data_IF_574754135968
#
_entry.id   IF_574754135968
#
_cell.length_a   1.000
_cell.length_b   1.000
_cell.length_c   1.000
_cell.angle_alpha   90.00
_cell.angle_beta   90.00
_cell.angle_gamma   90.00
#
_symmetry.space_group_name_H-M   'P 1'
#
loop_
_entity.id
_entity.type
_entity.pdbx_description
1 polymer ?
#
# COMPACT_ATOMS: atom_id res chain seq x y z
N UNK A 1 -6.14 -45.76 7.62
CA UNK A 1 -6.20 -44.69 6.40
C UNK A 1 -6.26 -43.56 6.68
N UNK A 2 -4.82 -42.83 7.26
CA UNK A 2 -5.10 -41.56 7.99
C UNK A 2 -3.88 -40.84 7.34
N UNK A 3 -2.66 -41.89 6.88
CA UNK A 3 -1.60 -40.84 6.74
C UNK A 3 -1.50 -40.16 4.93
N UNK A 4 -2.13 -40.89 4.37
CA UNK A 4 -2.19 -40.22 2.94
C UNK A 4 -2.68 -38.24 2.80
N UNK A 5 -3.99 -38.22 3.92
CA UNK A 5 -4.02 -37.30 3.50
C UNK A 5 -3.48 -35.66 4.65
N UNK A 6 -2.24 -36.06 5.31
CA UNK A 6 -1.30 -35.23 5.82
C UNK A 6 -0.04 -34.89 4.89
N UNK A 7 0.48 -36.04 4.17
CA UNK A 7 1.44 -35.95 3.10
C UNK A 7 1.41 -34.99 1.91
N UNK A 8 -0.22 -35.23 1.46
CA UNK A 8 -1.00 -34.25 0.03
C UNK A 8 -1.26 -32.76 0.65
N UNK A 9 -1.51 -32.21 2.25
CA UNK A 9 -1.41 -31.11 2.79
C UNK A 9 0.16 -30.65 2.55
N UNK A 10 1.13 -31.52 3.20
CA UNK A 10 2.63 -30.99 3.21
C UNK A 10 3.45 -30.52 1.43
N UNK A 11 2.90 -31.60 0.47
CA UNK A 11 3.65 -31.57 -0.87
C UNK A 11 2.35 -30.19 -1.10
N UNK A 12 1.17 -29.97 -0.94
CA UNK A 12 0.35 -28.95 -1.29
C UNK A 12 1.25 -27.35 -0.69
N UNK A 13 1.70 -27.29 0.56
CA UNK A 13 2.19 -26.34 1.46
C UNK A 13 3.32 -26.35 0.75
N UNK A 14 4.75 -27.27 0.44
CA UNK A 14 5.71 -27.40 -0.16
C UNK A 14 5.99 -26.76 -1.61
N UNK A 15 4.90 -27.08 -2.50
CA UNK A 15 4.46 -26.34 -3.96
C UNK A 15 4.72 -24.97 -3.99
N UNK A 16 3.68 -24.98 -3.13
CA UNK A 16 3.17 -23.21 -2.70
C UNK A 16 4.39 -22.57 -1.91
N UNK A 17 5.13 -22.96 -1.22
CA UNK A 17 6.49 -22.34 -0.69
C UNK A 17 7.63 -22.12 -2.01
N UNK A 18 7.57 -23.29 -3.00
CA UNK A 18 8.56 -23.73 -3.84
C UNK A 18 8.07 -22.16 -5.06
N UNK A 19 6.70 -22.14 -4.99
CA UNK A 19 5.74 -21.30 -6.27
C UNK A 19 6.70 -19.55 -5.56
N UNK A 20 6.07 -19.49 -4.42
CA UNK A 20 6.25 -18.60 -3.16
C UNK A 20 7.77 -17.81 -3.75
N UNK A 21 8.68 -18.92 -3.21
CA UNK A 21 10.21 -18.38 -3.50
C UNK A 21 11.13 -18.07 -4.87
N UNK A 22 9.70 -18.63 -5.66
CA UNK A 22 10.59 -17.81 -7.14
C UNK A 22 9.67 -16.67 -7.45
N UNK A 23 8.50 -16.21 -7.11
CA UNK A 23 8.32 -15.24 -7.96
C UNK A 23 8.64 -13.52 -7.76
N UNK A 24 8.75 -13.00 -8.84
CA UNK A 24 9.28 -11.56 -8.77
C UNK A 24 8.62 -10.93 -7.75
N UNK A 25 7.52 -11.09 -7.51
CA UNK A 25 6.53 -10.27 -7.07
C UNK A 25 5.09 -11.14 -6.24
N UNK A 26 4.98 -10.42 -5.10
CA UNK A 26 3.77 -10.96 -4.09
C UNK A 26 2.51 -11.36 -4.93
N UNK A 27 2.15 -12.49 -4.82
CA UNK A 27 0.54 -12.98 -4.89
C UNK A 27 0.76 -13.80 -3.29
N UNK A 28 -0.27 -13.27 -2.28
CA UNK A 28 0.13 -13.74 -0.85
C UNK A 28 -1.67 -14.17 -0.55
N UNK A 29 -2.11 -14.94 -0.17
CA UNK A 29 -3.55 -15.57 0.56
C UNK A 29 -3.17 -15.76 2.10
N UNK A 30 -3.65 -15.20 2.40
CA UNK A 30 -3.78 -14.99 4.56
C UNK A 30 -5.30 -14.96 4.72
N UNK A 31 -5.83 -15.97 5.88
CA UNK A 31 -6.85 -15.57 6.56
C UNK A 31 -6.06 -14.90 8.33
N UNK A 32 -6.81 -13.64 7.80
CA UNK A 32 -6.92 -12.22 8.65
C UNK A 32 -7.89 -12.49 9.75
N UNK A 33 -8.97 -12.87 9.68
CA UNK A 33 -10.15 -12.63 10.39
C UNK A 33 -11.01 -14.66 9.85
N UNK A 34 -11.97 -15.01 10.77
CA UNK A 34 -12.98 -15.71 10.78
C UNK A 34 -13.50 -15.72 9.42
N UNK A 35 -13.55 -16.12 9.12
CA UNK A 35 -14.85 -16.24 7.71
C UNK A 35 -14.01 -15.49 6.22
N UNK A 36 -12.96 -15.09 6.57
CA UNK A 36 -12.40 -13.80 5.87
C UNK A 36 -11.02 -14.27 5.10
N UNK A 37 -10.85 -14.17 3.79
CA UNK A 37 -9.14 -14.31 3.31
C UNK A 37 -9.16 -12.71 3.00
N UNK A 38 -7.86 -12.69 2.42
CA UNK A 38 -7.29 -11.54 2.24
C UNK A 38 -5.78 -11.88 1.14
N UNK A 39 -5.62 -11.58 0.18
CA UNK A 39 -5.46 -12.08 -0.57
C UNK A 39 -4.46 -9.99 -0.92
N UNK A 40 -3.09 -10.29 -1.45
CA UNK A 40 -2.10 -9.34 -1.68
C UNK A 40 -1.29 -9.61 -2.92
N UNK A 41 -1.55 -8.75 -3.88
CA UNK A 41 -1.05 -8.94 -4.56
C UNK A 41 -0.56 -7.68 -5.21
N UNK A 42 1.39 -7.90 -5.58
CA UNK A 42 2.06 -6.74 -5.86
C UNK A 42 1.93 -6.54 -7.50
N UNK A 43 2.19 -5.52 -8.33
CA UNK A 43 2.38 -5.43 -9.42
C UNK A 43 1.21 -6.13 -10.43
N UNK A 44 0.10 -6.33 -10.21
CA UNK A 44 -0.69 -7.01 -11.51
C UNK A 44 -0.81 -7.15 -12.51
N UNK A 45 -0.43 -5.92 -12.83
CA UNK A 45 -0.26 -5.85 -14.36
C UNK A 45 0.91 -7.12 -15.00
N UNK A 46 1.83 -6.95 -13.89
CA UNK A 46 3.20 -7.85 -14.46
C UNK A 46 3.10 -9.85 -13.70
N UNK A 47 2.13 -9.23 -13.03
CA UNK A 47 1.94 -10.50 -12.21
C UNK A 47 1.42 -11.74 -12.14
N UNK A 48 -0.02 -11.12 -12.88
CA UNK A 48 -1.39 -12.20 -13.31
C UNK A 48 -1.41 -12.50 -14.59
N UNK A 49 -2.36 -13.18 -14.86
CA UNK A 49 -2.85 -13.59 -16.44
C UNK A 49 -3.93 -12.06 -16.63
N UNK A 50 -4.10 -11.80 -17.84
CA UNK A 50 -4.79 -11.06 -18.30
C UNK A 50 -6.21 -11.33 -17.58
N UNK A 51 -6.66 -12.48 -17.89
CA UNK A 51 -8.34 -13.16 -16.83
C UNK A 51 -8.67 -12.82 -15.77
N UNK A 52 -7.55 -13.16 -15.24
CA UNK A 52 -7.10 -12.81 -13.61
C UNK A 52 -6.77 -11.23 -12.62
N UNK A 53 -6.66 -10.61 -13.86
CA UNK A 53 -6.38 -9.20 -13.38
C UNK A 53 -7.54 -8.42 -14.06
N UNK A 54 -8.73 -9.05 -15.24
CA UNK A 54 -10.16 -8.67 -15.23
C UNK A 54 -10.79 -8.97 -13.89
N UNK A 55 -10.30 -9.64 -13.83
CA UNK A 55 -11.67 -10.53 -12.46
C UNK A 55 -11.22 -9.41 -11.33
N UNK A 56 -9.89 -9.40 -11.33
CA UNK A 56 -9.51 -8.21 -9.86
C UNK A 56 -10.18 -7.55 -10.12
N UNK A 57 -9.75 -6.32 -11.06
CA UNK A 57 -10.61 -5.16 -11.45
C UNK A 57 -12.12 -5.08 -11.26
N UNK A 58 -12.48 -6.65 -11.81
CA UNK A 58 -14.11 -6.48 -11.59
C UNK A 58 -14.79 -6.61 -9.78
N UNK A 59 -13.70 -7.36 -9.10
CA UNK A 59 -14.07 -7.20 -7.63
C UNK A 59 -13.85 -5.72 -7.12
N UNK A 60 -12.86 -4.99 -7.68
CA UNK A 60 -12.79 -3.99 -6.97
C UNK A 60 -13.79 -3.02 -7.30
N UNK A 61 -14.09 -3.02 -8.86
CA UNK A 61 -15.49 -2.09 -9.22
C UNK A 61 -16.60 -2.69 -8.29
N UNK A 62 -17.11 -3.96 -8.03
CA UNK A 62 -17.72 -3.76 -6.86
C UNK A 62 -17.93 -3.70 -5.96
N UNK A 63 -17.17 -3.53 -5.12
CA UNK A 63 -17.09 -2.80 -3.34
C UNK A 63 -17.33 -1.57 -3.96
N UNK A 64 -16.47 -0.93 -4.55
CA UNK A 64 -16.14 0.70 -5.37
C UNK A 64 -17.83 1.48 -5.23
N UNK A 65 -18.52 0.42 -6.23
CA UNK A 65 -19.60 0.72 -6.76
C UNK A 65 -20.91 0.65 -5.89
N UNK A 66 -20.19 0.76 -4.39
CA UNK A 66 -21.40 0.75 -3.16
C UNK A 66 -20.89 1.69 -2.58
N UNK A 67 -20.03 2.63 -2.66
CA UNK A 67 -19.54 3.68 -2.31
C UNK A 67 -19.21 5.05 -2.80
N UNK A 68 -19.30 4.46 -4.18
CA UNK A 68 -18.93 5.90 -5.10
C UNK A 68 -20.03 5.44 -6.38
N UNK A 69 -20.25 6.80 -7.24
CA UNK A 69 -21.10 6.65 -8.49
C UNK A 69 -20.06 5.68 -9.70
N UNK A 70 -20.89 5.48 -10.73
CA UNK A 70 -20.54 4.38 -11.66
C UNK A 70 -19.92 5.34 -12.26
N UNK A 71 -19.72 6.34 -12.48
CA UNK A 71 -18.84 7.42 -13.30
C UNK A 71 -17.22 7.55 -13.02
N UNK A 72 -17.25 7.30 -11.59
CA UNK A 72 -15.81 7.07 -10.98
C UNK A 72 -14.93 6.02 -11.17
N UNK A 73 -15.65 4.93 -11.52
CA UNK A 73 -15.05 3.36 -11.60
C UNK A 73 -13.89 3.51 -12.73
N UNK A 74 -13.44 4.40 -13.33
CA UNK A 74 -12.70 4.47 -14.40
C UNK A 74 -11.23 4.99 -14.75
N UNK A 75 -11.31 5.75 -13.73
CA UNK A 75 -9.68 6.31 -13.03
C UNK A 75 -8.93 4.99 -12.08
N UNK A 76 -7.36 5.17 -12.22
CA UNK A 76 -6.39 4.63 -11.55
C UNK A 76 -6.27 3.19 -11.61
N UNK A 77 -6.99 2.96 -10.40
CA UNK A 77 -6.59 1.51 -10.17
C UNK A 77 -8.18 0.41 -10.98
N UNK A 78 -9.67 1.10 -11.14
CA UNK A 78 -10.57 0.61 -11.74
C UNK A 78 -10.50 1.10 -13.35
N UNK A 79 -9.56 1.18 -14.07
CA UNK A 79 -9.38 1.46 -15.62
C UNK A 79 -9.28 0.06 -16.27
N UNK A 80 -8.25 -0.86 -15.42
CA UNK A 80 -7.42 -1.84 -16.04
C UNK A 80 -6.54 -2.17 -16.83
N UNK A 81 -5.89 -0.42 -17.26
CA UNK A 81 -5.11 -0.23 -18.07
C UNK A 81 -3.49 -1.46 -16.56
N UNK A 82 -3.00 -2.12 -17.82
CA UNK A 82 -2.26 -2.83 -17.30
C UNK A 82 -1.06 -2.34 -16.71
N UNK A 83 -0.11 -0.91 -17.38
CA UNK A 83 0.52 -0.43 -17.50
C UNK A 83 0.21 0.17 -16.23
N UNK A 84 -0.72 0.95 -15.56
CA UNK A 84 -1.04 1.63 -14.43
C UNK A 84 -0.86 0.10 -13.26
N UNK A 85 -1.49 -0.56 -13.56
CA UNK A 85 -1.37 -1.85 -12.44
C UNK A 85 -0.39 -2.55 -12.13
N UNK A 86 0.89 -2.54 -13.19
CA UNK A 86 2.15 -2.80 -13.02
C UNK A 86 2.85 -1.86 -11.86
N UNK A 87 2.37 -1.00 -11.37
CA UNK A 87 2.95 -0.38 -10.25
C UNK A 87 2.06 -0.38 -9.09
N UNK A 88 1.10 -0.87 -9.33
CA UNK A 88 -0.17 -1.36 -7.87
C UNK A 88 -0.04 -1.99 -7.13
N UNK A 89 -0.54 -2.16 -5.65
CA UNK A 89 -0.48 -3.23 -4.87
C UNK A 89 -2.00 -3.43 -4.34
N UNK A 90 -2.26 -4.87 -4.70
CA UNK A 90 -3.64 -4.77 -3.98
C UNK A 90 -3.85 -5.65 -3.26
N UNK A 91 -4.55 -5.13 -1.98
CA UNK A 91 -5.09 -6.13 -1.09
C UNK A 91 -6.57 -6.06 -1.02
N UNK A 92 -6.80 -7.29 -1.44
CA UNK A 92 -8.84 -7.55 -1.71
C UNK A 92 -8.51 -8.52 -0.19
N UNK A 93 -10.13 -8.34 0.18
CA UNK A 93 -10.60 -9.10 1.14
C UNK A 93 -12.10 -9.40 0.80
N UNK A 94 -12.07 -10.76 0.83
CA UNK A 94 -13.04 -11.55 0.33
C UNK A 94 -13.80 -12.36 1.94
N UNK A 95 -15.01 -12.56 1.63
CA UNK A 95 -15.62 -13.79 1.88
C UNK A 95 -15.17 -15.46 2.08
N UNK A 96 -14.71 -16.12 3.11
CA UNK A 96 -14.18 -17.54 2.30
C UNK A 96 -15.56 -18.26 1.81
N UNK A 97 -16.28 -17.90 2.44
CA UNK A 97 -17.45 -18.83 2.04
C UNK A 97 -18.35 -18.63 0.28
N UNK A 98 -17.86 -17.67 -0.13
CA UNK A 98 -18.69 -17.16 -0.80
C UNK A 98 -17.81 -16.24 -2.33
N UNK A 99 -16.54 -16.27 -1.78
CA UNK A 99 -15.62 -15.46 -2.52
C UNK A 99 -16.05 -14.48 -2.90
N UNK A 100 -17.20 -13.58 -1.82
CA UNK A 100 -17.83 -12.24 -2.43
C UNK A 100 -16.43 -11.11 -2.00
N UNK A 101 -15.91 -10.23 -2.42
CA UNK A 101 -15.14 -9.03 -1.83
C UNK A 101 -16.39 -8.32 -1.47
N UNK A 102 -15.58 -7.35 0.16
CA UNK A 102 -15.97 -6.94 0.91
C UNK A 102 -15.18 -5.87 0.87
N UNK A 103 -13.79 -5.56 0.91
CA UNK A 103 -13.17 -4.41 0.91
C UNK A 103 -11.86 -4.67 0.26
N UNK A 104 -11.52 -3.25 -0.02
CA UNK A 104 -10.06 -3.43 -0.42
C UNK A 104 -8.88 -2.46 0.00
N UNK A 105 -7.77 -2.29 -0.31
CA UNK A 105 -6.76 -1.20 -0.60
C UNK A 105 -6.23 -1.39 -2.01
N UNK A 106 -5.67 0.05 -2.68
CA UNK A 106 -4.70 -0.24 -3.51
C UNK A 106 -3.78 0.98 -3.53
N UNK A 107 -1.94 0.32 -3.09
CA UNK A 107 -1.16 1.25 -3.25
C UNK A 107 -0.78 1.40 -4.54
N UNK A 108 -0.13 2.43 -4.66
CA UNK A 108 0.55 2.54 -5.49
C UNK A 108 2.44 2.91 -5.77
N UNK A 109 3.16 2.50 -6.25
CA UNK A 109 4.50 2.79 -6.30
C UNK A 109 5.14 3.91 -7.19
N UNK A 110 5.71 5.06 -6.68
CA UNK A 110 6.22 5.92 -7.32
C UNK A 110 7.63 6.34 -7.34
N UNK A 111 8.36 6.07 -8.31
CA UNK A 111 9.87 6.55 -8.48
C UNK A 111 10.52 8.28 -8.56
N UNK A 112 10.83 8.12 -7.44
CA UNK A 112 11.30 9.70 -7.22
C UNK A 112 12.56 10.11 -7.40
N UNK A 113 13.16 10.95 -7.67
CA UNK A 113 14.10 11.67 -7.26
C UNK A 113 14.79 11.98 -6.00
N UNK A 114 15.94 11.48 -5.07
CA UNK A 114 16.08 12.16 -4.04
C UNK A 114 17.29 11.80 -3.72
N UNK A 115 18.28 13.12 -3.82
CA UNK A 115 19.77 13.58 -3.57
C UNK A 115 20.22 12.50 -4.64
N UNK A 116 19.96 13.03 -6.24
CA UNK A 116 20.41 12.70 -7.20
C UNK A 116 19.87 11.26 -7.75
N UNK A 117 19.13 10.90 -6.50
CA UNK A 117 19.10 8.59 -7.10
C UNK A 117 17.98 8.59 -6.92
N UNK A 118 17.33 7.58 -7.78
CA UNK A 118 16.20 7.38 -7.75
C UNK A 118 15.75 6.31 -6.27
N UNK A 119 14.52 6.67 -6.24
CA UNK A 119 14.13 6.19 -4.57
C UNK A 119 12.42 5.87 -5.23
N UNK A 120 11.80 4.90 -4.06
CA UNK A 120 10.97 4.89 -4.37
C UNK A 120 9.56 4.63 -3.14
N UNK A 121 8.84 5.47 -3.72
CA UNK A 121 7.45 6.06 -2.70
C UNK A 121 6.74 5.04 -2.81
N UNK A 122 5.98 4.78 -1.29
CA UNK A 122 4.36 3.87 -1.66
C UNK A 122 3.54 4.45 -1.29
N UNK A 123 2.62 5.12 -2.17
CA UNK A 123 1.77 5.66 -1.45
C UNK A 123 0.46 4.83 -0.95
N UNK A 124 -0.32 4.70 0.01
CA UNK A 124 -0.81 4.41 0.49
C UNK A 124 -2.35 4.00 -0.12
N UNK A 125 -2.78 4.45 -1.18
CA UNK A 125 -3.52 5.51 -2.02
C UNK A 125 -4.89 4.66 -1.19
N UNK A 126 -5.72 3.92 -2.58
CA UNK A 126 -7.20 3.98 -2.02
C UNK A 126 -7.62 3.11 -0.80
N UNK A 127 -8.54 3.14 -0.42
CA UNK A 127 -9.46 1.88 0.49
C UNK A 127 -10.88 2.35 0.45
N UNK A 128 -10.69 0.93 0.10
CA UNK A 128 -12.76 0.63 0.30
C UNK A 128 -12.69 -0.24 0.72
N UNK A 129 -14.39 -0.23 1.37
CA UNK A 129 -15.38 -0.75 2.87
C UNK A 129 -16.18 -1.21 2.10
N UNK A 130 -17.10 -1.79 1.89
CA UNK A 130 -18.42 -2.36 1.93
C UNK A 130 -19.11 -1.71 2.89
N UNK A 131 -19.98 -0.74 2.86
CA UNK A 131 -21.00 -0.08 3.82
C UNK A 131 -21.68 -0.66 5.18
N UNK A 132 -22.08 -1.83 4.30
CA UNK A 132 -22.50 -3.30 5.17
C UNK A 132 -21.74 -3.84 6.21
N UNK A 133 -20.34 -3.87 5.84
CA UNK A 133 -19.30 -4.60 6.30
C UNK A 133 -18.24 -3.99 6.87
N UNK A 134 -18.83 -2.29 7.45
CA UNK A 134 -17.88 -1.65 8.00
C UNK A 134 -17.82 -2.00 9.81
N UNK A 135 -16.58 -1.55 10.40
CA UNK A 135 -16.68 -2.27 11.95
C UNK A 135 -16.15 -3.49 12.05
N UNK A 136 -15.78 -3.85 11.26
CA UNK A 136 -15.40 -5.17 11.15
C UNK A 136 -13.54 -5.87 11.77
N UNK A 137 -13.16 -4.59 12.24
CA UNK A 137 -11.57 -4.42 12.64
C UNK A 137 -10.67 -4.90 11.39
N UNK A 138 -10.98 -4.35 9.99
CA UNK A 138 -10.13 -4.08 9.02
C UNK A 138 -9.43 -3.12 8.58
N UNK A 139 -9.62 -2.23 9.50
CA UNK A 139 -8.29 -0.89 9.13
C UNK A 139 -6.98 -1.48 9.36
N UNK A 140 -6.42 -2.42 10.57
CA UNK A 140 -4.85 -2.76 10.44
C UNK A 140 -4.70 -3.76 8.76
N UNK A 141 -5.49 -5.04 8.52
CA UNK A 141 -5.31 -5.38 7.54
C UNK A 141 -5.12 -4.03 6.24
N UNK A 142 -6.14 -3.02 5.98
CA UNK A 142 -6.22 -2.12 4.66
C UNK A 142 -5.06 -1.30 4.82
N UNK A 143 -4.69 -0.81 5.95
CA UNK A 143 -3.57 0.45 6.22
C UNK A 143 -2.30 0.00 6.25
N UNK A 144 -2.29 -0.99 7.27
CA UNK A 144 -0.96 -1.60 7.50
C UNK A 144 0.21 -2.79 7.30
N UNK A 145 -1.17 -3.49 7.05
CA UNK A 145 -0.28 -5.40 6.58
C UNK A 145 0.61 -5.60 5.46
N UNK A 146 0.12 -4.55 4.35
CA UNK A 146 0.63 -4.54 3.15
C UNK A 146 1.90 -3.70 3.60
N UNK A 147 1.94 -2.75 4.24
CA UNK A 147 2.80 -1.92 4.26
C UNK A 147 4.29 -2.61 5.32
N UNK A 148 3.96 -3.65 5.67
CA UNK A 148 4.53 -4.21 6.81
C UNK A 148 5.04 -5.90 6.16
N UNK A 149 4.14 -6.24 5.23
CA UNK A 149 4.62 -7.35 4.52
C UNK A 149 5.65 -6.83 3.25
N UNK A 150 5.48 -5.68 2.70
CA UNK A 150 6.59 -4.82 1.44
C UNK A 150 8.06 -4.51 2.69
N UNK A 151 7.93 -4.15 3.97
CA UNK A 151 8.76 -3.95 5.08
C UNK A 151 9.57 -5.04 5.20
N UNK A 152 9.29 -6.41 5.38
CA UNK A 152 9.71 -7.66 5.76
C UNK A 152 10.23 -8.02 4.52
N UNK A 153 9.84 -8.30 3.60
CA UNK A 153 10.46 -8.71 2.18
C UNK A 153 11.57 -7.62 1.65
N UNK A 154 11.59 -6.69 1.75
CA UNK A 154 12.43 -5.50 0.95
C UNK A 154 14.10 -5.43 2.43
N UNK A 155 14.09 -6.34 3.02
CA UNK A 155 15.04 -6.75 4.21
C UNK A 155 14.86 -5.98 5.47
N UNK A 156 13.58 -5.44 5.78
CA UNK A 156 13.63 -4.39 6.97
C UNK A 156 14.03 -3.30 6.74
N UNK A 157 14.40 -2.89 5.42
CA UNK A 157 14.97 -1.54 5.05
C UNK A 157 13.98 -0.50 5.20
N UNK A 158 14.33 0.42 5.21
CA UNK A 158 12.97 1.78 5.61
C UNK A 158 12.69 2.12 4.26
N UNK A 159 11.44 2.40 4.21
CA UNK A 159 10.92 2.96 3.23
C UNK A 159 10.05 4.08 2.84
N UNK A 160 10.25 4.94 2.02
CA UNK A 160 9.03 6.29 2.01
C UNK A 160 7.33 5.97 1.61
N UNK A 161 6.86 6.18 2.42
CA UNK A 161 5.32 6.32 2.35
C UNK A 161 5.05 7.97 2.03
N UNK A 162 3.65 7.63 1.51
CA UNK A 162 2.96 8.90 1.44
C UNK A 162 1.46 8.53 0.96
N UNK A 163 1.12 9.53 1.99
CA UNK A 163 -0.76 9.85 1.75
C UNK A 163 -0.98 10.98 1.51
N UNK A 164 -2.45 10.87 1.03
CA UNK A 164 -2.92 12.26 0.56
C UNK A 164 -4.65 12.19 0.80
N UNK A 165 -4.99 12.74 1.47
CA UNK A 165 -6.22 12.91 2.12
C UNK A 165 -6.98 14.36 2.86
N UNK A 166 -7.77 14.82 2.94
CA UNK A 166 -8.44 15.68 3.83
C UNK A 166 -9.50 15.00 5.00
N UNK A 167 -8.79 13.35 4.90
CA UNK A 167 -9.60 12.98 6.36
C UNK A 167 -9.05 13.06 7.49
N UNK A 168 -9.55 13.95 8.28
CA UNK A 168 -8.47 13.64 9.88
C UNK A 168 -8.55 12.49 10.26
N UNK A 169 -8.88 11.45 10.19
CA UNK A 169 -8.61 10.09 10.45
C UNK A 169 -7.60 9.32 10.30
N UNK A 170 -7.72 9.90 9.26
CA UNK A 170 -6.71 9.09 8.18
C UNK A 170 -5.21 9.97 8.48
N UNK A 171 -5.15 11.26 8.30
CA UNK A 171 -4.04 11.92 8.45
C UNK A 171 -3.64 11.84 10.37
N UNK A 172 -4.43 11.41 11.35
CA UNK A 172 -3.89 11.21 12.84
C UNK A 172 -3.44 9.06 12.20
N UNK A 173 -3.82 8.63 11.78
CA UNK A 173 -3.46 6.89 11.50
C UNK A 173 -2.40 7.30 11.19
N UNK A 174 -1.95 7.80 9.95
CA UNK A 174 -1.12 7.73 9.39
C UNK A 174 0.62 8.38 10.47
N UNK A 175 -0.31 9.07 11.31
CA UNK A 175 1.11 10.74 11.58
C UNK A 175 1.22 9.30 13.04
N UNK A 176 0.56 8.35 13.51
CA UNK A 176 0.91 7.51 14.47
C UNK A 176 1.75 6.39 14.02
N UNK A 177 1.21 5.21 12.84
CA UNK A 177 1.72 4.23 12.34
C UNK A 177 3.26 4.09 12.01
N UNK A 178 3.49 5.95 11.41
CA UNK A 178 4.82 5.40 10.43
C UNK A 178 5.46 6.87 11.64
N UNK A 179 7.20 6.78 10.78
CA UNK A 179 7.84 7.75 11.04
C UNK A 179 8.31 8.57 10.69
N UNK A 180 9.07 9.66 11.38
CA UNK A 180 9.12 10.81 10.32
C UNK A 180 8.11 11.26 9.70
N UNK A 181 7.23 11.55 10.12
CA UNK A 181 5.81 11.81 9.17
C UNK A 181 5.53 13.66 9.19
N UNK A 182 5.46 14.26 8.31
CA UNK A 182 5.30 15.33 7.74
C UNK A 182 4.39 15.11 6.79
N UNK A 183 3.41 16.46 6.51
CA UNK A 183 3.44 17.41 7.76
C UNK A 183 2.56 16.82 8.81
N UNK A 184 2.26 16.93 10.15
CA UNK A 184 1.55 16.90 11.28
C UNK A 184 1.23 17.63 12.31
N UNK A 185 -0.12 17.52 13.34
CA UNK A 185 -0.06 18.52 13.91
C UNK A 185 1.45 18.48 15.26
N UNK A 186 1.93 17.46 15.29
CA UNK A 186 2.91 16.70 16.22
C UNK A 186 4.33 18.34 16.37
N UNK A 187 4.56 18.78 17.75
CA UNK A 187 5.64 20.03 17.76
C UNK A 187 6.52 19.53 17.02
N UNK A 188 6.91 18.22 17.47
CA UNK A 188 8.37 17.48 16.51
C UNK A 188 7.92 17.37 15.37
N UNK A 189 7.34 17.76 14.57
CA UNK A 189 6.89 17.03 13.30
C UNK A 189 8.21 18.04 12.78
N UNK A 190 9.08 17.67 11.52
CA UNK A 190 9.54 18.92 11.26
C UNK A 190 9.75 18.39 9.84
N UNK A 191 9.87 19.37 8.78
CA UNK A 191 10.34 19.53 7.17
C UNK A 191 11.77 19.30 7.17
N UNK A 192 11.84 17.81 6.41
CA UNK A 192 13.42 17.30 6.08
C UNK A 192 13.67 18.21 4.55
N UNK A 193 14.95 18.46 4.33
CA UNK A 193 14.91 18.37 3.14
C UNK A 193 14.68 17.10 1.90
N UNK A 194 14.49 16.22 2.67
CA UNK A 194 14.13 14.88 2.15
C UNK A 194 12.61 15.04 2.04
N UNK A 195 12.07 15.46 2.67
CA UNK A 195 10.31 15.57 2.64
C UNK A 195 10.04 16.80 1.58
N UNK A 196 10.54 17.79 1.17
CA UNK A 196 10.50 18.69 0.31
C UNK A 196 10.96 18.08 -1.04
N UNK A 197 12.15 17.55 -1.23
CA UNK A 197 12.58 16.77 -2.65
C UNK A 197 11.17 16.13 -3.14
N UNK A 198 11.39 14.95 -2.21
CA UNK A 198 10.31 13.95 -2.39
C UNK A 198 8.74 14.67 -3.21
N UNK A 199 8.28 15.41 -2.21
CA UNK A 199 7.33 16.16 -2.47
C UNK A 199 6.85 16.76 -3.59
N UNK A 200 8.05 17.70 -4.18
CA UNK A 200 8.16 18.33 -5.47
C UNK A 200 8.09 17.41 -6.27
N UNK A 201 8.72 16.45 -6.09
CA UNK A 201 9.04 15.30 -7.14
C UNK A 201 7.86 14.03 -7.80
N UNK A 202 7.29 13.96 -6.48
CA UNK A 202 5.74 13.62 -6.24
C UNK A 202 5.05 14.74 -7.16
N UNK A 203 4.70 15.39 -7.07
CA UNK A 203 3.58 16.80 -7.67
C UNK A 203 4.14 17.27 -8.81
N UNK A 204 5.51 16.90 -9.16
CA UNK A 204 5.72 17.50 -10.54
C UNK A 204 5.45 15.99 -11.75
N UNK A 205 5.48 14.63 -11.02
CA UNK A 205 5.53 13.55 -12.13
C UNK A 205 4.97 12.67 -12.22
N UNK A 206 4.11 12.81 -10.26
CA UNK A 206 3.02 11.19 -10.30
C UNK A 206 1.91 12.12 -9.54
N UNK A 207 1.59 13.64 -10.13
CA UNK A 207 0.30 13.25 -9.51
C UNK A 207 -1.03 13.31 -10.26
N UNK A 208 -0.60 12.94 -11.77
CA UNK A 208 -2.08 11.31 -11.84
C UNK A 208 -1.83 10.01 -11.22
N UNK A 209 -1.26 9.93 -10.10
CA UNK A 209 -1.42 9.01 -9.07
C UNK A 209 -2.82 9.29 -8.40
N UNK A 210 -3.28 10.27 -7.86
CA UNK A 210 -3.91 10.83 -7.06
C UNK A 210 -5.28 11.25 -7.41
N UNK A 211 -5.29 10.98 -9.11
CA UNK A 211 -6.70 11.69 -9.64
C UNK A 211 -6.85 13.12 -9.57
N UNK A 212 -6.06 13.76 -9.52
CA UNK A 212 -6.05 15.32 -8.98
C UNK A 212 -5.86 15.69 -10.92
N UNK A 213 -6.86 16.77 -11.08
CA UNK A 213 -6.73 17.59 -12.34
C UNK A 213 -5.38 18.75 -13.03
N UNK A 214 -5.53 18.82 -14.05
CA UNK A 214 -4.51 20.01 -14.17
C UNK A 214 -4.33 20.93 -13.97
N UNK A 215 -5.45 21.67 -13.22
CA UNK A 215 -5.53 23.28 -12.79
C UNK A 215 -5.38 22.66 -10.61
N UNK A 216 -5.05 21.66 -10.40
CA UNK A 216 -4.94 21.03 -9.10
C UNK A 216 -3.11 21.82 -9.03
N UNK A 217 -3.50 22.73 -8.15
CA UNK A 217 -2.17 23.37 -7.58
C UNK A 217 -1.35 22.92 -5.92
N UNK A 218 0.12 23.00 -5.72
CA UNK A 218 0.53 22.78 -5.05
C UNK A 218 1.24 23.69 -4.06
N UNK A 219 0.58 23.65 -2.93
CA UNK A 219 1.40 25.05 -1.45
C UNK A 219 2.07 23.84 -1.16
N UNK A 220 3.74 24.24 -1.27
CA UNK A 220 4.65 23.76 -0.99
C UNK A 220 5.47 24.02 0.37
N UNK A 221 4.76 24.93 0.89
CA UNK A 221 5.19 25.44 2.44
C UNK A 221 3.88 24.28 3.49
N UNK A 222 2.68 24.10 3.09
CA UNK A 222 1.94 23.46 3.58
C UNK A 222 1.97 22.18 3.87
N UNK A 223 2.29 21.80 1.94
CA UNK A 223 2.44 19.95 1.56
C UNK A 223 0.52 20.06 1.53
N UNK A 224 0.09 20.84 0.98
CA UNK A 224 -1.47 20.93 0.93
C UNK A 224 -1.52 20.65 -0.77
N UNK A 225 -2.49 20.18 -1.74
CA UNK A 225 -2.48 19.93 -3.29
C UNK A 225 -4.29 20.67 -2.98
N UNK A 226 -3.70 22.04 -3.74
CA UNK A 226 -5.08 22.76 -3.32
C UNK A 226 -6.04 22.34 -4.83
N UNK A 227 -7.07 22.08 -4.71
CA UNK A 227 -8.05 22.14 -6.04
C UNK A 227 -7.86 20.73 -6.31
N UNK A 228 -7.36 19.83 -5.17
CA UNK A 228 -7.25 18.05 -5.63
C UNK A 228 -8.47 16.94 -6.30
N UNK A 229 -9.71 17.55 -6.66
CA UNK A 229 -10.65 16.94 -6.83
C UNK A 229 -11.70 17.48 -7.90
N UNK A 230 -11.11 17.78 -8.92
CA UNK A 230 -11.23 18.29 -10.35
C UNK A 230 -11.06 16.67 -11.23
N UNK A 231 -10.56 16.22 -11.36
CA UNK A 231 -10.30 14.81 -11.91
C UNK A 231 -10.49 13.66 -11.89
N UNK A 232 -10.23 12.41 -11.59
CA UNK A 232 -10.43 11.17 -11.18
C UNK A 232 -11.66 11.13 -10.09
N UNK A 233 -10.54 11.52 -9.11
CA UNK A 233 -11.14 11.63 -7.77
C UNK A 233 -12.25 12.63 -7.33
N UNK A 234 -12.61 13.39 -7.92
CA UNK A 234 -13.99 13.97 -7.81
C UNK A 234 -14.71 13.49 -6.85
N UNK A 235 -15.38 12.69 -7.23
CA UNK A 235 -16.15 11.98 -6.13
C UNK A 235 -16.04 11.68 -4.74
N UNK A 236 -14.52 11.13 -4.79
CA UNK A 236 -14.19 10.86 -3.03
C UNK A 236 -14.28 12.55 -2.54
N UNK A 237 -14.34 13.72 -2.60
CA UNK A 237 -14.42 14.55 -2.29
C UNK A 237 -16.10 14.57 -0.85
N UNK A 238 -15.20 14.75 0.15
CA UNK A 238 -15.42 15.52 1.60
C UNK A 238 -15.83 16.64 2.03
N UNK A 239 -17.02 17.32 2.57
CA UNK A 239 -17.05 18.34 3.70
C UNK A 239 -16.29 17.80 5.06
N UNK A 240 -15.92 18.92 5.46
CA UNK A 240 -15.59 18.49 6.53
C UNK A 240 -16.14 17.94 7.98
N UNK A 241 -17.38 18.26 7.63
CA UNK A 241 -18.51 17.39 8.96
C UNK A 241 -18.74 16.10 8.22
N UNK A 242 -18.65 15.62 7.02
CA UNK A 242 -18.79 14.48 6.67
C UNK A 242 -17.15 13.29 6.74
N UNK A 243 -16.49 13.98 6.84
CA UNK A 243 -14.87 13.69 6.54
C UNK A 243 -15.09 12.76 7.91
N UNK A 244 -15.04 11.56 8.02
CA UNK A 244 -14.49 10.83 9.65
C UNK A 244 -13.55 11.45 10.46
N UNK A 245 -13.90 11.89 11.64
CA UNK A 245 -13.02 12.18 12.38
C UNK A 245 -12.16 11.64 13.30
N UNK A 246 -11.00 12.05 13.55
CA UNK A 246 -10.02 11.56 14.66
C UNK A 246 -10.09 11.92 16.25
N UNK A 247 -10.24 10.14 17.29
CA UNK A 247 -10.61 10.33 18.25
C UNK A 247 -9.97 11.55 19.28
N UNK A 248 -8.68 11.76 18.17
CA UNK A 248 -7.26 12.70 19.27
C UNK A 248 -7.93 14.10 18.34
N UNK A 249 -8.25 15.03 19.11
CA UNK A 249 -9.05 16.15 18.43
C UNK A 249 -7.87 17.52 17.55
N UNK A 250 -6.40 17.05 17.93
CA UNK A 250 -5.56 17.66 17.51
C UNK A 250 -5.57 17.33 16.24
N UNK A 251 -5.65 16.38 15.62
CA UNK A 251 -5.46 15.64 14.29
C UNK A 251 -7.10 16.90 13.43
N UNK A 252 -8.12 16.93 14.37
CA UNK A 252 -9.50 17.54 13.36
C UNK A 252 -8.90 19.12 13.14
N UNK A 253 -8.94 19.89 14.38
CA UNK A 253 -8.78 21.16 14.70
C UNK A 253 -7.57 21.55 13.62
N UNK A 254 -6.20 21.10 13.42
CA UNK A 254 -5.37 20.83 12.28
C UNK A 254 -5.66 21.23 10.84
N UNK A 255 -6.48 19.82 10.65
CA UNK A 255 -6.86 19.35 9.25
C UNK A 255 -8.33 20.92 8.65
N UNK A 256 -9.10 21.44 10.00
CA UNK A 256 -10.08 22.31 9.90
C UNK A 256 -9.41 23.20 9.56
N UNK A 257 -8.14 23.90 9.87
CA UNK A 257 -7.33 24.92 9.99
C UNK A 257 -6.61 24.86 8.42
N UNK A 258 -6.18 23.93 8.17
CA UNK A 258 -4.90 23.85 7.08
C UNK A 258 -5.43 23.75 5.38
N UNK A 259 -6.96 23.35 5.77
CA UNK A 259 -7.67 22.32 3.99
C UNK A 259 -8.83 23.50 3.71
N UNK A 260 -8.83 24.05 2.80
CA UNK A 260 -10.56 24.60 2.07
C UNK A 260 -11.11 23.22 1.98
N UNK A 261 -12.03 22.73 2.66
CA UNK A 261 -12.30 21.76 2.26
C UNK A 261 -13.74 22.47 1.13
N UNK A 262 -14.00 23.55 0.80
CA UNK A 262 -15.34 24.03 -0.22
C UNK A 262 -14.24 23.88 -1.47
N UNK A 263 -13.23 24.31 -1.91
CA UNK A 263 -12.13 24.11 -2.75
C UNK A 263 -11.72 22.49 -3.25
N UNK A 264 -11.55 21.65 -1.90
CA UNK A 264 -11.22 20.49 -1.96
C UNK A 264 -9.93 20.13 -2.04
N UNK A 265 -8.83 20.95 -0.75
CA UNK A 265 -7.76 20.94 -0.99
C UNK A 265 -7.60 19.29 0.04
N UNK A 266 -6.30 18.76 -0.18
CA UNK A 266 -6.18 17.05 0.55
C UNK A 266 -4.37 17.86 1.06
N UNK A 267 -4.15 17.14 2.03
CA UNK A 267 -2.90 16.76 2.29
C UNK A 267 -1.80 16.38 1.78
N UNK A 268 -0.89 16.31 1.42
CA UNK A 268 0.29 15.34 1.37
C UNK A 268 1.25 15.19 2.43
N UNK A 269 0.97 13.92 3.27
CA UNK A 269 1.65 13.56 4.02
C UNK A 269 2.83 12.73 3.47
N UNK A 270 4.27 12.84 4.01
CA UNK A 270 5.35 11.47 3.61
C UNK A 270 6.12 11.47 5.30
N UNK A 271 6.26 10.20 4.98
CA UNK A 271 6.93 9.61 6.40
C UNK A 271 7.72 8.13 5.60
N UNK A 272 7.57 7.47 6.82
CA UNK A 272 8.98 6.22 7.03
C UNK A 272 8.32 5.17 7.17
N UNK A 273 8.41 3.66 7.05
CA UNK A 273 8.25 2.47 7.69
C UNK A 273 9.30 2.50 7.99
N UNK A 274 9.94 1.89 8.80
CA UNK A 274 10.94 1.43 9.55
C UNK A 274 10.80 0.39 10.81
N UNK A 275 11.65 -0.06 11.04
CA UNK A 275 11.60 -0.88 12.52
C UNK A 275 10.65 -0.22 13.41
N UNK A 276 10.77 0.46 13.56
CA UNK A 276 10.27 1.42 14.96
C UNK A 276 8.88 1.51 14.50
N UNK A 277 8.38 1.85 13.39
CA UNK A 277 6.76 1.99 12.86
C UNK A 277 6.44 0.82 13.14
N UNK A 278 7.18 -0.62 12.45
CA UNK A 278 6.87 -1.79 12.02
C UNK A 278 6.04 -2.39 13.55
N UNK A 279 7.47 -2.11 14.61
CA UNK A 279 7.21 -2.63 16.44
C UNK A 279 5.72 -1.81 16.38
N UNK A 280 5.94 -0.41 16.13
CA UNK A 280 4.72 0.25 16.78
C UNK A 280 2.92 -0.53 16.37
N UNK A 281 2.96 -1.09 15.07
CA UNK A 281 2.38 -1.04 14.59
C UNK A 281 1.67 -2.59 14.76
N UNK A 282 2.78 -3.68 15.02
CA UNK A 282 2.09 -4.77 15.40
C UNK A 282 1.93 -4.86 16.75
N UNK A 283 2.21 -4.07 17.79
CA UNK A 283 1.60 -3.93 19.15
C UNK A 283 0.50 -3.51 18.91
N UNK A 284 -0.03 -2.31 18.44
CA UNK A 284 -1.13 -1.78 18.72
C UNK A 284 -2.58 -2.03 17.23
N UNK A 285 -1.79 -2.69 16.58
CA UNK A 285 -3.20 -2.15 15.72
C UNK A 285 -3.17 -4.17 15.02
N UNK A 286 -2.29 -4.88 15.40
CA UNK A 286 -2.76 -6.34 15.33
C UNK A 286 -2.87 -7.18 16.31
N UNK A 287 -4.29 -7.87 15.55
CA UNK A 287 -4.91 -8.56 16.54
C UNK A 287 -3.85 -10.27 16.81
N UNK A 288 -4.05 -10.53 18.03
CA UNK A 288 -3.36 -11.34 18.89
C UNK A 288 -3.40 -12.87 18.21
N UNK A 289 -5.04 -13.27 17.49
CA UNK A 289 -4.54 -14.48 17.13
C UNK A 289 -4.60 -14.30 15.76
N UNK A 290 -3.88 -13.78 14.62
CA UNK A 290 -3.42 -12.92 13.53
C UNK A 290 -2.01 -13.02 13.11
N UNK A 291 -1.30 -12.83 14.60
CA UNK A 291 0.14 -12.87 14.80
C UNK A 291 1.03 -14.06 13.89
N UNK A 292 0.67 -15.53 14.49
CA UNK A 292 1.21 -16.53 14.14
C UNK A 292 1.23 -16.61 12.52
N UNK A 293 0.24 -16.37 11.83
CA UNK A 293 -0.02 -16.01 10.62
C UNK A 293 0.85 -14.91 9.90
N UNK A 294 0.66 -14.28 10.45
CA UNK A 294 1.58 -12.88 9.85
C UNK A 294 3.44 -12.83 9.77
N UNK A 295 3.65 -13.59 11.33
CA UNK A 295 5.38 -14.39 11.54
C UNK A 295 5.57 -15.34 10.36
N UNK A 296 4.49 -15.99 10.48
CA UNK A 296 5.13 -17.50 9.26
C UNK A 296 5.19 -16.57 8.01
N UNK A 297 4.20 -15.65 7.57
CA UNK A 297 4.49 -14.96 6.19
C UNK A 297 5.32 -14.27 5.85
N UNK A 298 6.01 -13.42 7.45
CA UNK A 298 7.01 -12.58 7.36
C UNK A 298 8.09 -13.63 7.24
N UNK A 299 8.59 -14.40 7.91
CA UNK A 299 9.62 -15.25 8.43
C UNK A 299 9.69 -15.80 6.71
N UNK A 300 9.08 -16.27 6.18
CA UNK A 300 9.06 -16.74 4.90
C UNK A 300 9.65 -15.69 3.59
N UNK A 301 8.85 -14.62 3.98
CA UNK A 301 9.19 -13.09 2.59
C UNK A 301 10.54 -12.66 2.61
N UNK A 302 11.16 -13.10 4.24
CA UNK A 302 12.80 -12.81 4.77
C UNK A 302 13.54 -13.95 4.81
N UNK A 303 13.17 -15.01 4.93
CA UNK A 303 14.16 -16.23 4.69
C UNK A 303 14.07 -16.46 2.68
N UNK A 304 13.00 -15.91 2.01
CA UNK A 304 13.20 -15.61 0.68
C UNK A 304 14.40 -14.64 0.63
N UNK A 305 14.88 -13.34 1.08
CA UNK A 305 15.63 -12.85 0.61
C UNK A 305 16.94 -12.90 1.61
N UNK A 306 17.01 -13.92 2.44
CA UNK A 306 18.28 -14.41 3.05
C UNK A 306 19.09 -15.71 2.24
N UNK A 307 17.77 -16.61 1.69
CA UNK A 307 18.50 -17.57 0.84
C UNK A 307 18.72 -17.08 -0.85
N UNK A 308 18.12 -16.19 -1.28
CA UNK A 308 17.94 -15.19 -2.55
C UNK A 308 19.17 -14.96 -2.68
N UNK A 309 20.34 -14.19 -2.12
CA UNK A 309 21.59 -13.50 -1.60
C UNK A 309 22.43 -15.02 -1.74
N UNK A 310 22.51 -15.58 -0.90
CA UNK A 310 23.41 -16.73 -1.12
C UNK A 310 23.01 -17.81 -2.34
N UNK A 311 21.63 -18.13 -2.50
CA UNK A 311 21.88 -18.53 -3.87
C UNK A 311 22.44 -17.73 -5.44
N UNK A 312 22.10 -16.75 -5.32
CA UNK A 312 22.78 -15.29 -6.29
C UNK A 312 24.47 -15.64 -6.12
N UNK A 313 24.92 -15.82 -4.28
CA UNK A 313 26.16 -15.71 -4.97
C UNK A 313 27.16 -16.89 -4.98
N UNK A 314 26.35 -18.19 -4.91
CA UNK A 314 26.37 -19.31 -5.98
C UNK A 314 26.45 -19.04 -7.54
N UNK A 315 25.51 -18.29 -7.89
CA UNK A 315 25.20 -17.81 -9.34
C UNK A 315 26.27 -17.02 -9.99
N UNK A 316 26.93 -17.47 -10.52
CA UNK A 316 28.09 -16.71 -10.99
C UNK A 316 27.67 -16.28 -12.25
N UNK A 317 26.84 -16.07 -13.01
CA UNK A 317 25.94 -15.37 -13.81
C UNK A 317 25.31 -14.09 -14.03
N UNK A 318 25.11 -13.74 -12.29
CA UNK A 318 24.78 -12.44 -12.44
C UNK A 318 24.83 -11.11 -11.25
N UNK A 319 24.98 -9.85 -11.90
CA UNK A 319 25.38 -8.59 -10.84
C UNK A 319 24.56 -8.64 -9.66
N UNK A 320 25.44 -8.06 -8.75
CA UNK A 320 24.86 -8.03 -7.21
C UNK A 320 25.61 -6.94 -6.69
N UNK A 321 25.12 -5.69 -6.68
CA UNK A 321 25.71 -4.24 -5.81
C UNK A 321 27.39 -3.82 -7.00
N UNK A 322 28.05 -3.84 -5.96
CA UNK A 322 29.28 -3.92 -6.86
C UNK A 322 29.87 -5.07 -7.14
N UNK A 323 29.69 -6.21 -6.79
CA UNK A 323 30.39 -7.42 -7.38
C UNK A 323 29.41 -7.70 -8.75
N UNK A 324 30.68 -7.96 -9.63
CA UNK A 324 30.94 -8.28 -10.99
C UNK A 324 30.37 -9.93 -11.12
N UNK A 325 29.89 -10.61 -12.33
CA UNK A 325 29.98 -11.81 -12.44
C UNK A 325 31.23 -12.38 -13.24
N UNK A 326 31.73 -13.59 -12.94
CA UNK A 326 33.01 -14.07 -13.09
C UNK A 326 33.38 -13.97 -14.66
N UNK A 327 32.15 -14.46 -15.37
CA UNK A 327 32.20 -14.91 -16.76
C UNK A 327 31.38 -13.15 -17.55
N UNK A 328 32.20 -12.19 -17.62
CA UNK A 328 32.08 -11.11 -18.14
C UNK A 328 31.83 -11.14 -19.71
N UNK A 329 30.39 -10.60 -20.05
CA UNK A 329 30.38 -11.21 -21.65
C UNK A 329 31.35 -10.02 -22.85
N UNK A 330 32.82 -10.66 -22.59
CA UNK A 330 33.46 -10.89 -23.87
C UNK A 330 33.17 -11.77 -25.12
N UNK A 331 32.30 -10.64 -25.64
CA UNK A 331 32.15 -10.54 -27.43
C UNK A 331 31.28 -10.00 -27.63
#
# INVERSE_FOLDING_TARGET
MQVRSTAGRLRGYAAFWLKALRQPTIDLTLRTHTGLITRIVEAPGLSISEAELDELVSQLRVVAAKTLPKESLTYGIFSGERERLSRAIVTLISEEATGRPIAFNALSVMKVELDGEPVEVTHLGLVMVDPDERGQGLPWVLYGLTALVLFARDGLRPKWISNVTQVPSVVGMVSQTFSDVFPSPHPGSRQSFAHLQLARGIMSRHRAVFGVGEEAGFDVARFVITNAYTGGSDALKKTFEAAPKHRDEQYNAWCARELDYVRGDDVLQLGRIDLAGARRYIQRDVPAGSLPALLAASAILALQRLILPVVYWLDDTRPFGSLRPWRGNGR
#
